data_IF_691789364788
#
_entry.id   IF_691789364788
#
_cell.length_a   1.000
_cell.length_b   1.000
_cell.length_c   1.000
_cell.angle_alpha   90.00
_cell.angle_beta   90.00
_cell.angle_gamma   90.00
#
_symmetry.space_group_name_H-M   'P 1'
#
loop_
_entity.id
_entity.type
_entity.pdbx_description
1 polymer ?
#
# COMPACT_ATOMS: atom_id res chain seq x y z
N UNK A 1 -44.94 -8.02 32.95
CA UNK A 1 -43.42 -8.19 32.93
C UNK A 1 -43.18 -9.09 34.38
N UNK A 2 -42.42 -9.98 33.94
CA UNK A 2 -41.75 -11.00 34.76
C UNK A 2 -40.31 -10.87 35.11
N UNK A 3 -39.84 -11.00 36.59
CA UNK A 3 -38.46 -10.55 37.06
C UNK A 3 -37.95 -11.82 36.75
N UNK A 4 -36.86 -12.36 35.53
CA UNK A 4 -36.16 -13.41 35.44
C UNK A 4 -34.50 -13.09 36.23
N UNK A 5 -33.94 -13.88 36.85
CA UNK A 5 -32.50 -14.39 36.94
C UNK A 5 -31.94 -15.22 36.67
N UNK A 6 -31.76 -14.86 35.22
CA UNK A 6 -30.90 -15.51 34.46
C UNK A 6 -29.50 -14.71 33.57
N UNK A 7 -28.60 -15.26 33.36
CA UNK A 7 -26.88 -14.81 33.31
C UNK A 7 -26.69 -15.44 31.71
N UNK A 8 -26.81 -14.59 31.33
CA UNK A 8 -25.95 -15.21 29.12
C UNK A 8 -24.60 -14.41 29.48
N UNK A 9 -23.66 -15.41 28.61
CA UNK A 9 -22.42 -14.73 28.54
C UNK A 9 -22.72 -14.58 26.98
N UNK A 10 -21.90 -13.05 27.09
CA UNK A 10 -22.19 -11.98 25.61
C UNK A 10 -20.63 -12.08 25.15
N UNK A 11 -20.07 -12.58 24.35
CA UNK A 11 -18.67 -11.96 24.02
C UNK A 11 -19.05 -10.69 23.25
N UNK A 12 -18.80 -9.92 23.44
CA UNK A 12 -18.53 -8.25 23.20
C UNK A 12 -17.06 -8.38 21.52
N UNK A 13 -17.70 -7.67 20.28
CA UNK A 13 -16.29 -7.29 19.94
C UNK A 13 -16.65 -5.87 19.69
N UNK A 14 -14.95 -5.78 19.99
CA UNK A 14 -14.77 -4.78 19.91
C UNK A 14 -13.73 -3.84 18.76
N UNK A 15 -14.13 -3.17 17.93
CA UNK A 15 -13.10 -2.31 16.81
C UNK A 15 -12.76 -1.43 17.21
N UNK A 16 -11.25 -1.00 17.22
CA UNK A 16 -10.63 -0.28 17.21
C UNK A 16 -9.96 0.47 16.67
N UNK A 17 -10.06 1.53 16.47
CA UNK A 17 -9.18 1.93 15.10
C UNK A 17 -7.87 2.36 15.89
N UNK A 18 -6.58 2.12 14.81
CA UNK A 18 -5.19 2.51 15.32
C UNK A 18 -5.27 3.38 13.87
N UNK A 19 -4.51 4.37 14.87
CA UNK A 19 -3.76 5.43 13.58
C UNK A 19 -2.70 5.24 12.94
N UNK A 20 -2.69 4.97 11.56
CA UNK A 20 -1.47 4.54 10.80
C UNK A 20 -0.88 6.04 10.45
N UNK A 21 1.03 6.15 11.11
CA UNK A 21 1.90 6.79 10.73
C UNK A 21 2.69 6.89 9.63
N UNK A 22 3.19 5.90 9.54
CA UNK A 22 4.19 5.39 8.47
C UNK A 22 3.96 4.33 7.51
N UNK A 23 4.46 4.64 6.57
CA UNK A 23 4.30 3.85 5.30
C UNK A 23 5.55 3.08 4.59
N UNK A 24 6.37 1.96 4.51
CA UNK A 24 7.10 1.22 4.21
C UNK A 24 7.58 0.56 2.93
N UNK A 25 7.94 0.43 1.80
CA UNK A 25 7.85 -0.57 1.02
C UNK A 25 8.75 -0.95 1.60
N UNK A 26 7.89 -2.93 1.30
CA UNK A 26 8.51 -4.42 2.26
C UNK A 26 9.16 -5.06 0.68
N UNK A 27 8.34 -4.92 -0.04
CA UNK A 27 8.67 -6.04 -1.53
C UNK A 27 8.05 -5.24 -2.54
N UNK A 28 9.57 -5.10 -3.36
CA UNK A 28 9.33 -4.81 -5.20
C UNK A 28 9.36 -6.12 -5.68
N UNK A 29 8.35 -6.58 -6.80
CA UNK A 29 9.22 -7.62 -7.99
C UNK A 29 8.10 -7.04 -8.84
N UNK A 30 9.43 -7.25 -9.72
CA UNK A 30 9.56 -6.28 -11.29
C UNK A 30 9.54 -7.59 -12.01
N UNK A 31 8.20 -7.56 -13.32
CA UNK A 31 8.13 -8.62 -14.35
C UNK A 31 8.21 -8.15 -15.61
N UNK A 32 9.05 -7.47 -15.98
CA UNK A 32 9.63 -7.12 -17.48
C UNK A 32 8.73 -7.57 -18.70
N UNK A 33 8.34 -9.31 -18.49
CA UNK A 33 8.06 -9.71 -19.76
C UNK A 33 6.52 -9.59 -19.74
N UNK A 34 5.99 -9.60 -18.68
CA UNK A 34 4.23 -9.16 -18.86
C UNK A 34 3.83 -8.07 -18.11
N UNK A 35 4.98 -6.88 -17.90
CA UNK A 35 5.05 -5.71 -17.96
C UNK A 35 4.10 -4.95 -17.03
N UNK A 36 4.43 -5.88 -16.07
CA UNK A 36 4.07 -5.18 -14.43
C UNK A 36 4.55 -5.03 -13.34
N UNK A 37 4.95 -4.27 -12.07
CA UNK A 37 5.60 -4.20 -11.06
C UNK A 37 4.53 -4.40 -9.77
N UNK A 38 4.50 -5.79 -8.88
CA UNK A 38 4.28 -5.43 -7.59
C UNK A 38 4.90 -4.91 -6.66
N UNK A 39 4.05 -3.91 -6.25
CA UNK A 39 4.76 -3.18 -4.49
C UNK A 39 4.01 -3.99 -3.49
N UNK A 40 4.90 -4.13 -2.01
CA UNK A 40 3.89 -4.50 -1.49
C UNK A 40 4.38 -3.41 0.27
N UNK A 41 3.02 -2.55 0.46
CA UNK A 41 3.58 -1.61 1.53
C UNK A 41 3.15 -1.59 2.75
N UNK A 42 3.96 -1.46 3.63
CA UNK A 42 3.73 -2.12 4.91
C UNK A 42 2.90 -0.77 5.89
N UNK A 43 1.70 -0.64 6.59
CA UNK A 43 1.14 0.40 7.21
C UNK A 43 1.79 0.03 8.70
N UNK A 44 2.50 1.59 9.12
CA UNK A 44 3.08 1.03 10.57
C UNK A 44 2.05 1.85 11.32
N UNK A 45 1.89 1.58 12.49
CA UNK A 45 1.38 2.65 13.59
C UNK A 45 2.70 3.65 14.43
N UNK A 46 2.15 4.53 15.12
CA UNK A 46 3.13 5.40 15.98
C UNK A 46 4.75 4.43 16.55
N UNK A 47 4.67 3.17 16.67
CA UNK A 47 5.56 2.22 17.36
C UNK A 47 6.54 1.83 15.95
N UNK A 48 5.93 1.66 15.07
CA UNK A 48 6.54 1.36 13.69
C UNK A 48 6.20 -0.39 13.82
N UNK A 49 5.64 -0.39 14.16
CA UNK A 49 4.46 -1.96 13.85
C UNK A 49 3.73 -2.06 13.17
N UNK A 50 3.87 -2.94 12.30
CA UNK A 50 2.73 -3.08 10.84
C UNK A 50 1.53 -3.50 11.56
N UNK A 51 0.68 -2.69 11.08
CA UNK A 51 -0.86 -2.65 11.56
C UNK A 51 -1.53 -3.52 10.26
N UNK A 52 -0.94 -3.36 9.19
CA UNK A 52 -1.58 -4.30 7.86
C UNK A 52 -0.68 -3.21 7.40
N UNK A 53 -0.75 -5.09 5.79
CA UNK A 53 -0.27 -4.38 4.25
C UNK A 53 -1.29 -3.99 3.22
N UNK A 54 -0.36 -3.00 2.71
CA UNK A 54 -1.19 -3.07 1.02
C UNK A 54 -0.46 -3.62 -0.03
N UNK A 55 -0.91 -3.94 -1.16
CA UNK A 55 -0.70 -4.50 -2.44
C UNK A 55 -1.24 -3.47 -3.27
N UNK A 56 -0.34 -2.64 -4.64
CA UNK A 56 0.23 -2.23 -5.43
C UNK A 56 0.22 -2.96 -6.79
N UNK A 57 -0.33 -2.85 -8.02
CA UNK A 57 -0.30 -4.02 -8.86
C UNK A 57 0.07 -2.68 -9.88
N UNK A 58 1.39 -2.19 -10.30
CA UNK A 58 1.29 -1.12 -11.62
C UNK A 58 1.47 -1.70 -12.82
N UNK A 59 0.56 -1.56 -13.35
CA UNK A 59 0.39 -2.00 -14.85
C UNK A 59 0.00 -1.09 -15.54
N UNK A 60 0.27 -1.51 -17.18
CA UNK A 60 -0.67 -0.60 -18.46
C UNK A 60 -0.14 0.68 -18.51
N UNK A 61 -0.56 1.71 -18.58
CA UNK A 61 0.14 3.39 -18.66
C UNK A 61 0.62 3.79 -17.31
N UNK A 62 0.58 3.29 -16.05
CA UNK A 62 1.35 3.55 -15.39
C UNK A 62 2.90 2.87 -15.28
N UNK A 63 2.78 1.21 -15.46
CA UNK A 63 4.16 1.13 -15.69
C UNK A 63 4.80 1.66 -17.32
N UNK A 64 4.49 2.22 -17.87
CA UNK A 64 5.02 2.72 -19.01
C UNK A 64 5.38 4.42 -18.84
N UNK A 65 4.80 4.64 -17.55
CA UNK A 65 4.96 6.06 -16.92
C UNK A 65 6.08 5.64 -16.00
N UNK A 66 6.47 4.41 -15.20
CA UNK A 66 6.99 3.78 -14.13
C UNK A 66 8.41 3.91 -15.23
N UNK A 67 8.44 3.05 -16.00
CA UNK A 67 9.85 2.84 -17.15
C UNK A 67 10.37 3.75 -17.85
N UNK A 68 9.64 4.70 -18.14
CA UNK A 68 9.83 5.81 -19.45
C UNK A 68 11.00 6.55 -18.67
N UNK A 69 11.85 6.94 -20.21
CA UNK A 69 12.83 7.79 -19.63
C UNK A 69 12.49 9.00 -19.44
N UNK A 70 13.45 9.66 -18.55
CA UNK A 70 13.22 11.02 -17.60
C UNK A 70 12.01 11.78 -17.90
N UNK A 71 10.78 11.12 -17.13
CA UNK A 71 9.66 11.83 -16.90
C UNK A 71 9.53 13.02 -16.32
N UNK A 72 8.60 13.75 -16.13
CA UNK A 72 8.29 15.05 -15.43
C UNK A 72 8.31 15.06 -13.97
N UNK A 73 8.39 13.86 -13.15
CA UNK A 73 8.80 13.40 -11.94
C UNK A 73 10.14 12.71 -11.22
N UNK A 74 10.92 12.67 -12.61
CA UNK A 74 12.09 11.69 -12.40
C UNK A 74 12.94 12.45 -13.34
N UNK A 75 13.70 13.55 -13.40
CA UNK A 75 14.67 14.08 -14.12
C UNK A 75 15.76 13.12 -14.40
N UNK A 76 16.27 12.62 -15.49
CA UNK A 76 17.73 12.07 -15.81
C UNK A 76 17.46 10.28 -15.26
N UNK A 77 16.33 10.36 -15.23
CA UNK A 77 15.91 8.40 -15.17
C UNK A 77 16.23 7.71 -16.29
N UNK A 78 16.83 6.83 -16.45
CA UNK A 78 17.02 5.80 -17.74
C UNK A 78 15.87 5.35 -17.69
N UNK A 79 15.73 4.56 -19.09
CA UNK A 79 14.43 3.98 -19.57
C UNK A 79 14.30 2.65 -19.03
N UNK A 80 13.83 1.45 -18.48
CA UNK A 80 13.57 0.41 -18.04
C UNK A 80 14.03 0.32 -17.22
N UNK A 81 14.01 1.17 -15.87
CA UNK A 81 14.81 1.39 -14.72
C UNK A 81 13.94 2.25 -13.56
N UNK A 82 13.78 2.23 -12.62
CA UNK A 82 13.10 2.78 -11.58
C UNK A 82 13.58 3.18 -10.05
N UNK A 83 13.20 4.10 -9.50
CA UNK A 83 13.85 4.54 -8.07
C UNK A 83 12.66 4.18 -7.42
N UNK A 84 12.91 4.31 -5.77
CA UNK A 84 12.25 3.91 -4.62
C UNK A 84 11.15 5.06 -4.98
N UNK A 85 11.54 6.39 -5.12
CA UNK A 85 10.97 7.59 -5.32
C UNK A 85 9.72 7.50 -6.67
N UNK A 86 10.16 6.99 -7.07
CA UNK A 86 9.05 6.77 -8.44
C UNK A 86 8.03 5.51 -8.00
N UNK A 87 8.37 5.15 -7.56
CA UNK A 87 6.94 4.12 -6.74
C UNK A 87 6.14 4.60 -6.35
N UNK A 88 6.57 5.56 -5.06
CA UNK A 88 6.02 6.17 -4.33
C UNK A 88 4.98 7.05 -5.18
N UNK A 89 5.45 8.03 -6.48
CA UNK A 89 4.75 9.06 -7.23
C UNK A 89 3.73 8.07 -7.99
N UNK A 90 3.78 7.28 -8.14
CA UNK A 90 2.59 6.06 -9.11
C UNK A 90 1.83 5.40 -7.94
N UNK A 91 1.88 5.15 -6.78
CA UNK A 91 0.88 4.35 -5.47
C UNK A 91 0.31 5.61 -5.29
N UNK A 92 1.09 7.22 -4.99
CA UNK A 92 0.03 8.59 -4.74
C UNK A 92 -0.83 8.66 -6.24
N UNK A 93 -0.71 8.25 -7.03
CA UNK A 93 -1.45 9.03 -7.90
C UNK A 93 -2.50 7.42 -8.31
N UNK A 94 -2.11 6.60 -7.92
CA UNK A 94 -3.27 5.17 -8.04
C UNK A 94 -4.83 5.56 -7.13
N UNK A 95 -3.51 6.07 -5.65
CA UNK A 95 -4.61 6.31 -4.31
C UNK A 95 -6.06 7.69 -4.80
N UNK A 96 -5.04 8.63 -5.12
CA UNK A 96 -6.23 9.48 -5.65
C UNK A 96 -7.16 9.38 -6.64
N UNK A 97 -7.00 8.10 -7.85
CA UNK A 97 -7.77 8.24 -8.86
C UNK A 97 -9.04 7.75 -7.87
#
# INVERSE_FOLDING_TARGET
MRLVKKTINVQQVTNVAKPIRYEDIRTTFLNKNEQYVVVEIALLDENQVIATTKRYEITGDDYNLLMSASPDFALGKPAGEFREVDLWYIIDQIEKA
#
